data_IF_974352210916
#
_entry.id   IF_974352210916
#
_cell.length_a   1.000
_cell.length_b   1.000
_cell.length_c   1.000
_cell.angle_alpha   90.00
_cell.angle_beta   90.00
_cell.angle_gamma   90.00
#
_symmetry.space_group_name_H-M   'P 1'
#
loop_
_entity.id
_entity.type
_entity.pdbx_description
1 polymer ?
#
# COMPACT_ATOMS: atom_id res chain seq x y z
N UNK A 1 24.38 -49.75 -42.66
CA UNK A 1 23.45 -49.58 -41.91
C UNK A 1 22.33 -48.61 -42.12
N UNK A 2 20.85 -48.94 -42.57
CA UNK A 2 19.79 -48.96 -42.07
C UNK A 2 18.89 -47.85 -40.79
N UNK A 3 18.46 -47.01 -41.65
CA UNK A 3 16.92 -46.71 -41.71
C UNK A 3 16.57 -46.34 -40.15
N UNK A 4 15.82 -45.08 -40.02
CA UNK A 4 14.96 -45.07 -39.29
C UNK A 4 14.40 -43.33 -39.59
N UNK A 5 13.23 -43.66 -39.92
CA UNK A 5 12.09 -42.47 -39.94
C UNK A 5 12.33 -40.79 -39.44
N UNK A 6 11.67 -40.32 -41.05
CA UNK A 6 10.23 -40.37 -41.42
C UNK A 6 9.50 -40.08 -40.57
N UNK A 7 8.71 -38.94 -40.44
CA UNK A 7 7.26 -38.65 -40.04
C UNK A 7 6.78 -38.38 -38.26
N UNK A 8 6.93 -36.76 -38.73
CA UNK A 8 6.07 -36.39 -37.94
C UNK A 8 5.69 -34.76 -38.34
N UNK A 9 5.08 -34.58 -39.36
CA UNK A 9 4.26 -33.79 -40.02
C UNK A 9 2.93 -33.70 -39.62
N UNK A 10 2.82 -32.77 -39.34
CA UNK A 10 0.90 -32.73 -39.20
C UNK A 10 0.31 -33.17 -37.60
N UNK A 11 0.44 -32.30 -36.73
CA UNK A 11 -0.46 -32.12 -36.22
C UNK A 11 -0.45 -30.68 -36.12
N UNK A 12 -2.19 -30.46 -36.32
CA UNK A 12 -2.89 -29.05 -36.53
C UNK A 12 -2.10 -27.69 -35.74
N UNK A 13 -2.33 -27.10 -36.88
CA UNK A 13 -3.66 -25.85 -37.22
C UNK A 13 -4.53 -25.57 -36.10
N UNK A 14 -4.90 -24.42 -35.98
CA UNK A 14 -5.95 -23.66 -35.78
C UNK A 14 -5.56 -23.56 -33.63
N UNK A 15 -5.13 -22.51 -33.32
CA UNK A 15 -5.66 -21.55 -32.18
C UNK A 15 -5.35 -20.62 -32.70
N UNK A 16 -6.00 -19.53 -33.25
CA UNK A 16 -6.09 -18.11 -32.88
C UNK A 16 -6.98 -17.70 -31.74
N UNK A 17 -6.60 -16.42 -30.75
CA UNK A 17 -6.97 -16.26 -29.82
C UNK A 17 -6.30 -17.00 -28.65
N UNK A 18 -5.98 -15.78 -27.51
CA UNK A 18 -5.99 -14.06 -27.39
C UNK A 18 -4.90 -13.65 -27.09
N UNK A 19 -3.78 -12.96 -27.79
CA UNK A 19 -2.97 -11.97 -26.87
C UNK A 19 -4.76 -11.31 -26.30
N UNK A 20 -5.33 -11.26 -25.37
CA UNK A 20 -6.24 -10.40 -24.09
C UNK A 20 -5.58 -9.24 -25.00
N UNK A 21 -6.69 -8.36 -25.38
CA UNK A 21 -6.52 -6.74 -25.19
C UNK A 21 -5.81 -6.61 -24.17
N UNK A 22 -4.62 -6.27 -23.58
CA UNK A 22 -4.32 -5.18 -22.86
C UNK A 22 -5.58 -4.44 -22.90
N UNK A 23 -6.86 -3.93 -22.15
CA UNK A 23 -7.75 -3.21 -22.22
C UNK A 23 -6.80 -2.07 -21.86
N UNK A 24 -6.93 -1.45 -23.25
CA UNK A 24 -6.04 0.27 -23.04
C UNK A 24 -7.20 0.29 -22.23
N UNK A 25 -7.10 0.72 -21.00
CA UNK A 25 -7.97 1.09 -20.01
C UNK A 25 -8.15 2.25 -20.60
N UNK A 26 -9.33 2.83 -21.21
CA UNK A 26 -9.96 4.19 -21.57
C UNK A 26 -8.98 5.61 -20.67
N UNK A 27 -8.89 6.22 -21.12
CA UNK A 27 -7.84 7.20 -20.34
C UNK A 27 -8.80 7.82 -19.49
N UNK A 28 -9.96 7.59 -19.39
CA UNK A 28 -10.62 8.18 -18.36
C UNK A 28 -10.62 7.11 -16.87
N UNK A 29 -10.43 5.84 -17.64
CA UNK A 29 -10.36 5.54 -16.08
C UNK A 29 -8.70 4.86 -16.02
N UNK A 30 -7.48 5.49 -16.37
CA UNK A 30 -6.49 5.36 -15.46
C UNK A 30 -6.21 6.72 -14.56
N UNK A 31 -7.14 7.76 -15.37
CA UNK A 31 -7.10 9.06 -14.55
C UNK A 31 -7.91 8.74 -13.23
N UNK A 32 -9.10 8.02 -13.64
CA UNK A 32 -9.80 7.86 -11.73
C UNK A 32 -9.00 6.82 -10.89
N UNK A 33 -8.21 6.20 -11.76
CA UNK A 33 -7.43 5.05 -10.97
C UNK A 33 -6.18 6.05 -10.48
N UNK A 34 -5.97 7.14 -10.92
CA UNK A 34 -4.61 7.89 -10.42
C UNK A 34 -5.09 9.12 -9.50
N UNK A 35 -6.71 9.25 -9.43
CA UNK A 35 -7.28 10.34 -8.38
C UNK A 35 -7.18 9.11 -7.48
N UNK A 36 -7.44 8.21 -7.58
CA UNK A 36 -8.07 7.51 -6.05
C UNK A 36 -7.13 7.02 -5.42
N UNK A 37 -5.75 6.50 -6.04
CA UNK A 37 -4.39 6.08 -5.87
C UNK A 37 -3.81 7.28 -4.80
N UNK A 38 -3.77 8.64 -5.44
CA UNK A 38 -3.21 10.12 -4.94
C UNK A 38 -4.39 10.34 -3.85
N UNK A 39 -5.46 9.93 -3.36
CA UNK A 39 -6.61 10.29 -2.23
C UNK A 39 -6.70 9.26 -1.48
N UNK A 40 -5.89 8.20 -1.63
CA UNK A 40 -5.37 7.02 -0.83
C UNK A 40 -3.96 7.96 0.21
N UNK A 41 -3.10 8.03 -1.03
CA UNK A 41 -2.01 8.41 -0.42
C UNK A 41 -2.18 9.60 0.42
N UNK A 42 -3.17 10.80 0.39
CA UNK A 42 -3.30 11.94 1.06
C UNK A 42 -3.79 11.65 2.05
N UNK A 43 -4.73 10.47 2.22
CA UNK A 43 -5.77 10.27 3.41
C UNK A 43 -4.71 9.26 4.31
N UNK A 44 -3.79 8.72 3.78
CA UNK A 44 -3.37 8.09 4.86
C UNK A 44 -2.13 8.80 5.42
N UNK A 45 -1.64 10.36 4.62
CA UNK A 45 -0.02 10.97 5.33
C UNK A 45 -1.44 12.01 6.31
N UNK A 46 -2.97 12.22 6.21
CA UNK A 46 -3.57 12.83 6.65
C UNK A 46 -3.92 12.14 8.56
N UNK A 47 -4.18 10.55 8.12
CA UNK A 47 -4.15 9.83 9.50
C UNK A 47 -2.50 9.86 10.31
N UNK A 48 -1.72 9.72 9.27
CA UNK A 48 -0.10 9.52 9.80
C UNK A 48 0.13 11.13 10.87
N UNK A 49 -0.36 12.22 9.87
CA UNK A 49 -0.36 13.21 10.51
C UNK A 49 -1.23 13.55 11.95
N UNK A 50 -2.28 13.27 11.94
CA UNK A 50 -3.33 13.01 13.18
C UNK A 50 -3.02 11.75 14.61
N UNK A 51 -2.01 10.90 14.17
CA UNK A 51 -1.63 9.81 14.63
C UNK A 51 0.00 10.62 15.34
N UNK A 52 0.69 11.12 15.17
CA UNK A 52 1.80 12.25 15.56
C UNK A 52 1.84 12.30 16.78
N UNK A 53 0.82 13.35 16.86
CA UNK A 53 0.98 14.10 18.51
C UNK A 53 0.70 12.99 19.44
N UNK A 54 0.00 12.36 19.11
CA UNK A 54 -0.64 10.94 19.98
C UNK A 54 0.51 10.10 20.45
N UNK A 55 0.77 9.83 19.95
CA UNK A 55 2.52 9.20 20.26
C UNK A 55 2.88 9.48 21.89
N UNK A 56 3.01 10.59 22.34
CA UNK A 56 3.56 10.97 23.86
C UNK A 56 2.81 10.43 24.89
N UNK A 57 1.22 10.28 24.48
CA UNK A 57 0.52 8.77 25.38
C UNK A 57 0.25 7.89 24.87
N UNK A 58 1.34 7.22 24.10
CA UNK A 58 1.18 5.80 23.72
C UNK A 58 2.05 4.95 24.94
N UNK A 59 1.88 3.78 25.21
CA UNK A 59 2.54 2.68 25.58
C UNK A 59 4.53 2.42 25.07
N UNK A 60 5.16 2.73 25.21
CA UNK A 60 6.32 1.74 24.51
C UNK A 60 5.98 0.73 23.74
N UNK A 61 5.31 0.02 23.46
CA UNK A 61 5.27 -1.07 22.70
C UNK A 61 4.04 -0.66 22.03
N UNK A 62 3.27 -0.04 21.94
CA UNK A 62 2.43 0.94 20.70
C UNK A 62 3.44 1.99 20.23
N UNK A 63 4.59 2.82 20.40
CA UNK A 63 5.30 3.36 19.97
C UNK A 63 6.32 2.44 18.79
N UNK A 64 7.14 1.61 19.45
CA UNK A 64 7.51 0.48 18.77
C UNK A 64 6.68 -0.09 17.33
N UNK A 65 5.30 -0.16 17.79
CA UNK A 65 4.59 -0.85 16.78
C UNK A 65 4.24 0.20 15.34
N UNK A 66 4.06 1.31 15.66
CA UNK A 66 4.21 2.59 15.01
C UNK A 66 5.24 2.77 13.94
N UNK A 67 5.99 2.83 14.88
CA UNK A 67 7.58 2.60 14.38
C UNK A 67 8.22 2.27 12.87
N UNK A 68 7.26 0.51 13.62
CA UNK A 68 7.95 -0.59 12.44
C UNK A 68 7.47 -0.12 11.64
N UNK A 69 5.91 0.22 11.08
CA UNK A 69 5.29 0.14 10.04
C UNK A 69 6.18 1.31 9.25
N UNK A 70 7.20 2.22 9.66
CA UNK A 70 8.07 3.13 8.58
C UNK A 70 9.74 1.70 8.52
N UNK A 71 9.86 0.71 9.46
CA UNK A 71 11.01 0.19 8.60
C UNK A 71 10.97 -0.63 7.31
N UNK A 72 11.58 -0.01 6.32
CA UNK A 72 11.50 -0.72 4.93
C UNK A 72 11.63 -2.77 5.35
N UNK A 73 11.50 -3.54 4.79
CA UNK A 73 11.60 -4.86 4.95
C UNK A 73 13.13 -5.20 4.55
N UNK A 74 14.08 -5.95 5.01
CA UNK A 74 14.95 -6.57 5.08
C UNK A 74 14.99 -6.52 3.28
N UNK A 75 17.04 -6.00 3.10
CA UNK A 75 16.46 -6.09 1.21
C UNK A 75 16.27 -5.41 0.56
N UNK A 76 14.88 -4.58 0.67
CA UNK A 76 14.17 -3.80 0.33
C UNK A 76 14.74 -2.02 0.85
N UNK A 77 15.05 -1.13 -0.69
CA UNK A 77 15.52 0.49 -0.26
C UNK A 77 13.51 0.97 -0.06
N UNK A 78 14.12 1.95 0.82
CA UNK A 78 13.17 3.12 1.49
C UNK A 78 12.21 3.56 -0.01
N UNK A 79 11.00 2.92 -0.19
CA UNK A 79 10.30 3.82 -1.46
C UNK A 79 10.00 5.05 -0.85
N UNK A 80 9.58 5.96 -1.80
CA UNK A 80 9.38 7.27 -1.84
C UNK A 80 7.91 7.71 -1.21
N UNK A 81 7.01 6.60 -1.04
CA UNK A 81 5.50 6.71 -0.44
C UNK A 81 6.10 6.82 1.40
N UNK A 82 7.03 5.33 1.51
CA UNK A 82 7.37 5.18 2.94
C UNK A 82 7.89 6.51 3.24
N UNK A 83 8.88 7.18 2.51
CA UNK A 83 9.46 8.28 2.90
C UNK A 83 8.57 9.21 3.62
N UNK A 84 7.59 9.46 2.59
CA UNK A 84 6.67 10.41 2.71
C UNK A 84 5.75 10.48 3.41
N UNK A 85 4.90 9.35 3.86
CA UNK A 85 4.05 8.70 5.70
C UNK A 85 4.91 9.26 6.73
N UNK A 86 6.20 8.44 6.94
CA UNK A 86 7.15 8.78 7.89
C UNK A 86 7.36 10.52 7.99
N UNK A 87 7.39 11.21 7.34
CA UNK A 87 7.75 12.75 7.24
C UNK A 87 6.28 13.55 7.81
N UNK A 88 5.13 12.40 7.06
CA UNK A 88 3.82 13.26 7.89
C UNK A 88 3.52 12.92 9.13
N UNK A 89 3.71 11.71 9.69
CA UNK A 89 3.97 11.68 10.86
C UNK A 89 5.22 12.37 11.89
N UNK A 90 5.92 12.20 11.40
CA UNK A 90 7.38 13.25 11.85
C UNK A 90 6.58 15.05 12.42
N UNK A 91 5.93 15.11 11.19
CA UNK A 91 5.00 16.48 11.41
C UNK A 91 4.29 16.41 13.14
N UNK A 92 2.88 15.33 12.40
CA UNK A 92 2.39 15.36 13.52
C UNK A 92 2.64 15.22 14.74
N UNK A 93 4.01 14.66 14.98
CA UNK A 93 4.65 14.18 16.51
C UNK A 93 4.98 15.46 16.79
N UNK A 94 5.37 16.59 16.56
CA UNK A 94 6.25 18.29 16.27
C UNK A 94 4.85 18.82 16.91
N UNK A 95 3.37 18.56 16.85
CA UNK A 95 2.20 19.32 17.16
C UNK A 95 1.75 18.78 18.29
N UNK A 96 1.85 19.70 19.26
CA UNK A 96 1.68 19.35 21.24
C UNK A 96 0.63 19.60 21.79
N UNK A 97 -1.22 20.33 20.64
CA UNK A 97 -1.91 21.15 20.53
C UNK A 97 -3.40 19.15 21.38
N UNK A 98 -2.58 18.66 20.87
CA UNK A 98 -3.86 17.07 21.03
C UNK A 98 -4.01 16.95 22.34
N UNK A 99 -5.09 16.57 23.19
CA UNK A 99 -4.97 15.89 24.34
C UNK A 99 -4.52 14.70 24.65
N UNK A 100 -4.69 14.19 25.59
CA UNK A 100 -4.53 12.38 26.20
C UNK A 100 -5.71 12.17 25.32
N UNK A 101 -7.13 12.79 25.44
CA UNK A 101 -8.69 11.79 25.84
C UNK A 101 -8.80 12.06 24.32
N UNK A 102 -8.09 13.15 23.64
CA UNK A 102 -8.81 12.81 21.81
C UNK A 102 -7.91 11.66 21.34
N UNK A 103 -6.74 11.47 22.50
CA UNK A 103 -6.04 10.50 21.65
C UNK A 103 -6.07 8.87 22.26
N UNK A 104 -6.99 8.97 23.11
CA UNK A 104 -7.38 8.09 23.53
C UNK A 104 -8.71 7.47 22.78
N UNK A 105 -9.28 8.30 22.61
CA UNK A 105 -10.36 8.16 21.65
C UNK A 105 -10.41 7.80 19.91
N UNK A 106 -9.62 8.53 19.55
CA UNK A 106 -8.87 8.01 18.00
C UNK A 106 -8.15 6.67 18.06
N UNK A 107 -7.56 6.35 18.88
CA UNK A 107 -6.81 4.82 19.42
C UNK A 107 -8.16 4.24 19.55
N UNK A 108 -9.08 4.30 20.11
CA UNK A 108 -10.06 3.54 20.35
C UNK A 108 -10.90 2.97 19.08
N UNK A 109 -11.18 4.09 18.36
CA UNK A 109 -11.67 4.53 16.81
C UNK A 109 -11.13 4.00 15.89
N UNK A 110 -9.52 3.48 16.16
CA UNK A 110 -8.82 2.90 14.95
C UNK A 110 -8.87 0.78 15.59
N UNK A 111 -8.85 0.96 16.47
CA UNK A 111 -9.38 -0.88 17.16
C UNK A 111 -10.84 -1.26 16.53
N UNK A 112 -11.44 -0.16 16.83
CA UNK A 112 -12.48 -0.36 16.31
C UNK A 112 -13.01 -0.98 15.09
N UNK A 113 -12.34 -0.04 14.23
CA UNK A 113 -12.44 -0.04 12.83
C UNK A 113 -11.81 -1.31 11.94
N UNK A 114 -10.81 -1.72 12.88
CA UNK A 114 -10.25 -2.97 12.34
C UNK A 114 -10.99 -4.29 12.59
N UNK A 115 -11.59 -4.09 13.87
CA UNK A 115 -12.85 -5.52 14.09
C UNK A 115 -14.34 -5.52 12.84
N UNK A 116 -13.92 -4.83 11.85
CA UNK A 116 -15.64 -4.54 10.98
C UNK A 116 -15.19 -5.24 9.57
N UNK A 117 -13.64 -5.66 9.12
CA UNK A 117 -12.65 -5.98 8.18
C UNK A 117 -12.17 -7.03 8.03
#
# INVERSE_FOLDING_TARGET
MLASALLLAALLQSVPAQLAPATAQAPAGQATDRANAQAAVEGTAHIMTTVGPCERHLSLAQIRGVRQTFEPEPCQTPDALLAYLKAAYQRGRADQSRSANFCQELMRAFSESKALG
#
